data_IF_953720176340
#
_entry.id   IF_953720176340
#
_cell.length_a   1.000
_cell.length_b   1.000
_cell.length_c   1.000
_cell.angle_alpha   90.00
_cell.angle_beta   90.00
_cell.angle_gamma   90.00
#
_symmetry.space_group_name_H-M   'P 1'
#
loop_
_entity.id
_entity.type
_entity.pdbx_description
1 polymer ?
#
# COMPACT_ATOMS: atom_id res chain seq x y z
N UNK A 1 14.92 -2.36 12.30
CA UNK A 1 14.73 -1.45 11.56
C UNK A 1 12.67 -2.01 11.57
N UNK A 2 12.54 -0.97 11.90
CA UNK A 2 10.82 -0.76 11.47
C UNK A 2 10.41 -1.27 10.30
N UNK A 3 9.18 -2.33 10.35
CA UNK A 3 8.82 -2.34 8.93
C UNK A 3 8.19 -1.30 8.54
N UNK A 4 8.07 -1.33 7.22
CA UNK A 4 7.43 -0.42 6.55
C UNK A 4 5.87 -0.35 6.97
N UNK A 5 5.57 1.40 6.90
CA UNK A 5 3.54 0.95 7.31
C UNK A 5 3.10 0.93 6.02
N UNK A 6 1.77 1.25 5.87
CA UNK A 6 0.92 1.22 4.36
C UNK A 6 1.15 2.11 3.44
N UNK A 7 1.34 3.60 4.09
CA UNK A 7 1.72 4.37 3.51
C UNK A 7 3.03 4.69 2.89
N UNK A 8 4.07 4.11 3.56
CA UNK A 8 5.46 3.96 3.04
C UNK A 8 5.24 2.81 1.69
N UNK A 9 4.34 1.24 2.29
CA UNK A 9 4.31 0.65 0.68
C UNK A 9 3.45 0.87 -0.33
N UNK A 10 2.48 1.93 -0.24
CA UNK A 10 2.06 2.77 -1.13
C UNK A 10 3.05 4.03 -1.68
N UNK A 11 4.60 3.94 -1.09
CA UNK A 11 5.21 5.64 -1.55
C UNK A 11 4.54 6.57 -1.36
N UNK A 12 3.42 7.18 -0.55
CA UNK A 12 2.78 8.45 -0.60
C UNK A 12 3.07 9.20 0.86
N UNK A 13 3.05 10.20 0.76
CA UNK A 13 2.77 10.89 2.52
C UNK A 13 1.73 10.52 2.88
N UNK A 14 1.96 10.57 4.61
CA UNK A 14 1.00 10.28 5.30
C UNK A 14 -0.73 11.15 5.40
N UNK A 15 -0.45 12.19 4.41
CA UNK A 15 -1.31 13.43 4.29
C UNK A 15 -2.21 12.70 2.74
N UNK A 16 -1.44 11.80 2.18
CA UNK A 16 -2.25 12.13 0.81
C UNK A 16 -3.67 11.36 0.46
N UNK A 17 -4.41 12.24 -0.16
CA UNK A 17 -5.53 12.10 -0.61
C UNK A 17 -6.09 11.18 -0.55
N UNK A 18 -7.55 10.44 -1.12
CA UNK A 18 -7.76 9.28 -1.23
C UNK A 18 -7.57 8.55 -2.66
N UNK A 19 -7.44 9.94 -3.73
CA UNK A 19 -7.43 10.21 -4.83
C UNK A 19 -5.86 9.58 -5.31
N UNK A 20 -5.07 10.05 -4.81
CA UNK A 20 -3.21 9.84 -4.60
C UNK A 20 -3.19 8.64 -3.77
N UNK A 21 -4.01 8.01 -3.43
CA UNK A 21 -3.76 6.60 -2.73
C UNK A 21 -4.34 5.61 -3.53
N UNK A 22 -5.29 5.96 -4.22
CA UNK A 22 -5.55 5.13 -5.71
C UNK A 22 -4.58 5.05 -6.92
N UNK A 23 -4.08 6.17 -7.08
CA UNK A 23 -3.16 5.99 -8.05
C UNK A 23 -2.03 5.65 -7.92
N UNK A 24 -1.44 5.72 -6.45
CA UNK A 24 -0.69 5.35 -6.21
C UNK A 24 -0.41 3.82 -6.32
N UNK A 25 -1.62 3.09 -5.63
CA UNK A 25 -2.34 1.44 -5.79
C UNK A 25 -2.09 0.98 -7.07
N UNK A 26 -2.67 1.73 -8.17
CA UNK A 26 -3.03 1.43 -9.57
C UNK A 26 -1.37 1.14 -10.12
N UNK A 27 -0.67 1.94 -9.79
CA UNK A 27 0.90 1.85 -10.63
C UNK A 27 1.52 1.05 -9.60
N UNK A 28 1.50 0.80 -8.54
CA UNK A 28 2.13 -0.42 -8.09
C UNK A 28 2.13 -1.67 -7.95
N UNK A 29 0.29 -1.57 -8.54
CA UNK A 29 0.33 -3.15 -9.13
C UNK A 29 0.52 -3.49 -10.32
N UNK A 30 0.67 -2.45 -11.15
CA UNK A 30 0.85 -3.00 -12.40
C UNK A 30 2.39 -2.89 -12.77
N UNK A 31 3.50 -2.66 -11.21
CA UNK A 31 4.71 -3.18 -11.62
C UNK A 31 5.01 -3.92 -10.66
N UNK A 32 3.84 -4.25 -10.20
CA UNK A 32 4.25 -5.76 -9.25
C UNK A 32 3.28 -7.12 -9.93
N UNK A 33 2.70 -6.45 -10.52
CA UNK A 33 1.74 -7.47 -11.00
C UNK A 33 2.55 -9.15 -11.77
N UNK A 34 2.14 -10.22 -11.48
CA UNK A 34 3.27 -11.08 -12.12
C UNK A 34 3.55 -11.34 -13.59
N UNK A 35 2.42 -11.00 -14.24
CA UNK A 35 2.85 -11.02 -15.85
C UNK A 35 3.83 -9.85 -16.00
N UNK A 36 3.98 -8.66 -15.66
CA UNK A 36 4.82 -7.79 -16.08
C UNK A 36 6.16 -7.54 -15.03
N UNK A 37 6.07 -8.15 -13.93
CA UNK A 37 7.27 -7.91 -13.03
C UNK A 37 8.42 -8.59 -13.25
N UNK A 38 9.76 -8.35 -13.50
CA UNK A 38 10.96 -8.71 -13.21
C UNK A 38 11.11 -10.20 -11.97
N UNK A 39 9.88 -9.72 -10.75
CA UNK A 39 10.53 -10.50 -9.52
C UNK A 39 9.95 -11.76 -9.85
N UNK A 40 10.64 -12.69 -8.92
CA UNK A 40 10.40 -14.08 -8.65
C UNK A 40 8.56 -14.14 -8.36
N UNK A 41 8.10 -15.11 -8.60
CA UNK A 41 6.58 -15.36 -8.91
C UNK A 41 5.90 -15.03 -7.35
N UNK A 42 6.84 -15.10 -6.47
CA UNK A 42 6.10 -15.42 -5.31
C UNK A 42 7.10 -14.17 -4.33
N UNK A 43 7.55 -13.55 -4.79
CA UNK A 43 7.86 -12.36 -4.23
C UNK A 43 6.82 -11.45 -5.29
N UNK A 44 6.37 -11.67 -6.22
CA UNK A 44 5.72 -10.34 -6.50
C UNK A 44 4.14 -10.65 -5.83
N UNK A 45 3.81 -11.75 -5.84
CA UNK A 45 2.41 -12.31 -4.99
C UNK A 45 2.41 -11.67 -3.67
N UNK A 46 3.63 -11.67 -2.79
CA UNK A 46 3.60 -11.45 -1.83
C UNK A 46 3.58 -9.72 -1.61
N UNK A 47 4.36 -9.07 -2.51
CA UNK A 47 4.30 -7.18 -3.05
C UNK A 47 2.73 -7.08 -3.01
N UNK A 48 2.13 -7.68 -4.22
CA UNK A 48 0.52 -7.41 -4.16
C UNK A 48 -0.11 -7.99 -2.98
N UNK A 49 0.25 -8.72 -2.55
CA UNK A 49 -0.99 -8.80 -1.35
C UNK A 49 -0.71 -7.51 -0.36
N UNK A 50 0.86 -7.22 -0.36
CA UNK A 50 0.75 -6.44 1.17
C UNK A 50 -0.16 -4.51 0.23
N UNK A 51 0.27 -4.72 -0.74
CA UNK A 51 -0.58 -3.23 -1.65
C UNK A 51 -1.65 -3.55 -1.30
N UNK A 52 -2.02 -4.43 -1.41
CA UNK A 52 -3.96 -4.36 -1.18
C UNK A 52 -4.32 -4.15 0.05
N UNK A 53 -3.53 -5.03 1.09
CA UNK A 53 -3.74 -4.75 2.54
C UNK A 53 -3.96 -3.24 2.61
N UNK A 54 -2.66 -2.62 2.51
CA UNK A 54 -2.58 -0.93 2.64
C UNK A 54 -3.34 -0.51 1.96
N UNK A 55 -3.71 -0.39 0.94
CA UNK A 55 -4.99 0.33 0.07
C UNK A 55 -5.99 0.03 0.28
N UNK A 56 -6.34 -0.97 1.26
CA UNK A 56 -8.11 -1.47 2.07
C UNK A 56 -8.12 -0.41 2.99
N UNK A 57 -6.73 -0.78 4.09
CA UNK A 57 -6.70 -0.01 4.58
C UNK A 57 -7.04 1.38 4.64
N UNK A 58 -6.55 1.89 4.09
CA UNK A 58 -5.93 3.38 3.80
C UNK A 58 -7.26 4.34 2.87
N UNK A 59 -7.96 3.57 2.22
CA UNK A 59 -9.44 3.78 1.28
C UNK A 59 -10.39 3.72 2.25
N UNK A 60 -10.44 3.31 3.06
CA UNK A 60 -11.84 3.49 4.19
C UNK A 60 -11.09 4.40 4.88
N UNK A 61 -12.46 5.24 5.41
CA UNK A 61 -12.09 6.80 6.28
C UNK A 61 -11.63 5.93 7.60
N UNK A 62 -12.55 5.13 8.19
CA UNK A 62 -12.92 4.71 9.61
C UNK A 62 -11.66 3.88 9.89
N UNK A 63 -11.42 2.85 8.85
CA UNK A 63 -10.07 2.07 8.99
C UNK A 63 -8.17 3.13 8.87
N UNK A 64 -8.84 3.93 8.25
CA UNK A 64 -7.23 4.79 7.82
C UNK A 64 -7.51 5.76 9.24
N UNK A 65 -8.43 6.35 9.72
CA UNK A 65 -8.19 7.24 11.16
C UNK A 65 -7.72 5.94 12.54
N UNK A 66 -8.51 4.91 12.43
CA UNK A 66 -7.94 4.16 13.41
C UNK A 66 -6.03 3.39 13.31
N UNK A 67 -5.97 3.19 11.97
CA UNK A 67 -4.37 2.61 11.55
C UNK A 67 -3.55 4.14 11.99
N UNK A 68 -4.00 5.25 11.66
CA UNK A 68 -3.22 6.66 12.02
C UNK A 68 -3.14 6.99 13.55
N UNK A 69 -4.23 6.50 14.33
CA UNK A 69 -4.37 6.56 15.48
C UNK A 69 -3.21 5.11 16.26
N UNK A 70 -3.15 4.56 15.96
CA UNK A 70 -1.91 3.19 15.88
C UNK A 70 -0.29 3.99 15.66
N UNK A 71 -0.06 4.86 14.53
CA UNK A 71 0.94 4.98 13.90
C UNK A 71 1.60 6.20 14.98
N UNK A 72 0.36 7.03 15.73
CA UNK A 72 0.84 7.66 16.79
C UNK A 72 1.02 7.51 18.42
N UNK A 73 0.70 6.20 18.04
CA UNK A 73 0.82 5.67 19.74
C UNK A 73 2.55 5.48 20.22
#
# INVERSE_FOLDING_TARGET
MAAANHYELLEVPSEASTQELRQAFRSLSKRYHPDTTALPEDEAREAFRRLQQAYLTLSDPERRRSYDATLRA
#
